data_IF_525181121097
#
_entry.id   IF_525181121097
#
_cell.length_a   1.000
_cell.length_b   1.000
_cell.length_c   1.000
_cell.angle_alpha   90.00
_cell.angle_beta   90.00
_cell.angle_gamma   90.00
#
_symmetry.space_group_name_H-M   'P 1'
#
loop_
_entity.id
_entity.type
_entity.pdbx_description
1 polymer ?
#
# COMPACT_ATOMS: atom_id res chain seq x y z
N UNK A 1 -27.82 -5.71 74.68
CA UNK A 1 -27.10 -6.93 74.18
C UNK A 1 -26.40 -5.76 73.11
N UNK A 2 -25.17 -6.53 72.39
CA UNK A 2 -24.73 -5.62 71.00
C UNK A 2 -24.87 -6.78 70.29
N UNK A 3 -25.22 -6.08 69.00
CA UNK A 3 -24.49 -6.80 67.74
C UNK A 3 -24.43 -5.94 66.68
N UNK A 4 -23.50 -5.50 66.24
CA UNK A 4 -23.03 -4.82 64.86
C UNK A 4 -23.49 -6.27 64.11
N UNK A 5 -23.69 -5.74 62.78
CA UNK A 5 -23.29 -6.79 61.40
C UNK A 5 -23.15 -5.68 60.03
N UNK A 6 -22.07 -5.17 59.86
CA UNK A 6 -21.71 -4.34 58.49
C UNK A 6 -21.78 -5.95 57.44
N UNK A 7 -22.92 -5.22 56.68
CA UNK A 7 -22.95 -5.68 54.92
C UNK A 7 -22.04 -5.31 54.25
N UNK A 8 -21.14 -6.15 53.63
CA UNK A 8 -20.30 -5.32 52.85
C UNK A 8 -20.43 -5.83 51.49
N UNK A 9 -20.73 -4.91 50.30
CA UNK A 9 -20.93 -4.68 49.03
C UNK A 9 -19.47 -5.39 48.40
N UNK A 10 -20.12 -6.66 48.19
CA UNK A 10 -19.05 -7.05 47.06
C UNK A 10 -19.63 -6.44 45.33
N UNK A 11 -18.56 -5.29 45.24
CA UNK A 11 -18.74 -4.79 43.47
C UNK A 11 -17.84 -5.56 43.22
N UNK A 12 -18.12 -6.91 42.19
CA UNK A 12 -17.17 -7.48 41.51
C UNK A 12 -17.10 -6.35 39.88
N UNK A 13 -15.65 -5.93 40.16
CA UNK A 13 -15.27 -5.20 38.77
C UNK A 13 -14.89 -6.43 38.11
N UNK A 14 -15.91 -6.91 37.01
CA UNK A 14 -15.24 -8.00 35.44
C UNK A 14 -14.50 -6.69 35.26
N UNK A 15 -13.13 -7.07 34.94
CA UNK A 15 -11.93 -6.76 34.62
C UNK A 15 -12.08 -7.61 32.62
N UNK A 16 -13.42 -6.88 31.96
CA UNK A 16 -13.08 -7.73 30.91
C UNK A 16 -11.92 -6.68 30.10
N UNK A 17 -10.61 -7.60 30.24
CA UNK A 17 -9.33 -7.44 29.23
C UNK A 17 -9.70 -6.82 28.01
N UNK A 18 -10.30 -5.75 27.51
CA UNK A 18 -10.51 -5.24 26.01
C UNK A 18 -9.45 -5.92 25.30
N UNK A 19 -9.43 -6.73 24.91
CA UNK A 19 -8.27 -7.63 23.55
C UNK A 19 -8.48 -6.63 22.69
N UNK A 20 -7.85 -5.89 22.24
CA UNK A 20 -8.03 -5.03 21.45
C UNK A 20 -8.00 -5.66 19.95
N UNK A 21 -8.97 -5.77 19.23
CA UNK A 21 -9.13 -6.48 18.31
C UNK A 21 -8.44 -5.81 17.07
N UNK A 22 -7.71 -6.14 16.41
CA UNK A 22 -6.85 -5.58 15.40
C UNK A 22 -7.70 -6.29 13.89
N UNK A 23 -9.03 -5.74 14.19
CA UNK A 23 -10.18 -5.40 13.04
C UNK A 23 -9.44 -4.31 11.98
N UNK A 24 -9.31 -5.02 10.72
CA UNK A 24 -9.60 -4.14 9.56
C UNK A 24 -10.56 -3.68 9.32
N UNK A 25 -11.30 -2.24 8.55
CA UNK A 25 -12.75 -1.70 8.96
C UNK A 25 -13.21 -2.97 7.68
N UNK A 26 -14.64 -3.21 8.21
CA UNK A 26 -15.09 -4.22 7.06
C UNK A 26 -15.52 -3.56 6.22
N UNK A 27 -15.16 -3.17 4.70
CA UNK A 27 -15.30 -2.43 3.63
C UNK A 27 -15.94 -3.24 2.51
N UNK A 28 -17.20 -3.09 2.34
CA UNK A 28 -17.93 -3.12 1.06
C UNK A 28 -17.13 -3.67 0.02
N UNK A 29 -17.16 -5.25 -0.85
CA UNK A 29 -15.73 -5.92 -1.58
C UNK A 29 -15.66 -4.68 -2.81
N UNK A 30 -17.08 -4.27 -3.39
CA UNK A 30 -17.22 -3.35 -3.97
C UNK A 30 -16.46 -2.10 -4.00
N UNK A 31 -16.25 -1.60 -2.73
CA UNK A 31 -15.76 -0.50 -2.18
C UNK A 31 -14.15 -0.15 -2.14
N UNK A 32 -13.96 -1.85 -2.01
CA UNK A 32 -12.63 -2.33 -1.10
C UNK A 32 -11.37 -2.11 -2.25
N UNK A 33 -10.71 -1.15 -2.68
CA UNK A 33 -9.26 -0.90 -3.58
C UNK A 33 -7.86 -1.70 -3.74
N UNK A 34 -8.10 -2.64 -2.36
CA UNK A 34 -7.22 -3.57 -2.11
C UNK A 34 -7.79 -5.09 -3.27
N UNK A 35 -8.84 -5.66 -3.79
CA UNK A 35 -9.70 -6.26 -4.01
C UNK A 35 -9.18 -5.37 -5.44
N UNK A 36 -9.32 -4.47 -5.97
CA UNK A 36 -9.06 -4.33 -7.48
C UNK A 36 -6.89 -4.24 -7.52
N UNK A 37 -6.28 -4.58 -6.82
CA UNK A 37 -4.95 -4.39 -6.74
C UNK A 37 -4.53 -5.69 -6.99
N UNK A 38 -5.45 -6.29 -5.99
CA UNK A 38 -4.91 -8.19 -6.04
C UNK A 38 -5.31 -8.49 -6.98
N UNK A 39 -6.52 -7.91 -7.85
CA UNK A 39 -6.86 -8.92 -9.15
C UNK A 39 -5.57 -8.41 -10.53
N UNK A 40 -5.06 -6.79 -10.18
CA UNK A 40 -4.24 -6.46 -11.19
C UNK A 40 -2.70 -7.37 -10.53
N UNK A 41 -2.27 -7.46 -9.78
CA UNK A 41 -1.36 -8.62 -9.07
C UNK A 41 -1.40 -9.78 -9.38
N UNK A 42 -2.57 -10.49 -10.05
CA UNK A 42 -2.75 -11.47 -10.17
C UNK A 42 -2.66 -11.85 -11.81
N UNK A 43 -2.84 -10.36 -12.35
CA UNK A 43 -2.28 -10.45 -14.18
C UNK A 43 -0.84 -9.64 -14.49
N UNK A 44 -0.25 -9.28 -13.76
CA UNK A 44 1.05 -9.14 -13.29
C UNK A 44 1.48 -10.00 -14.46
N UNK A 45 2.03 -10.10 -15.85
CA UNK A 45 3.05 -10.97 -16.54
C UNK A 45 4.29 -11.33 -16.00
N UNK A 46 4.50 -12.58 -16.25
CA UNK A 46 5.84 -12.90 -15.95
C UNK A 46 6.31 -12.33 -17.42
N UNK A 47 7.97 -11.95 -16.95
CA UNK A 47 8.66 -10.96 -17.36
C UNK A 47 10.10 -12.24 -17.41
N UNK A 48 10.54 -12.10 -18.86
CA UNK A 48 11.75 -13.01 -18.50
C UNK A 48 13.37 -11.90 -18.24
N UNK A 49 14.42 -12.39 -17.50
CA UNK A 49 15.14 -11.61 -17.21
C UNK A 49 15.45 -10.94 -18.52
N UNK A 50 15.99 -10.49 -19.30
CA UNK A 50 15.81 -9.71 -20.04
C UNK A 50 14.68 -8.42 -20.55
N UNK A 51 13.55 -8.81 -20.63
CA UNK A 51 12.59 -7.98 -20.30
C UNK A 51 12.35 -7.32 -18.72
N UNK A 52 12.83 -7.67 -17.95
CA UNK A 52 12.79 -7.07 -16.29
C UNK A 52 14.20 -6.21 -16.41
N UNK A 53 14.80 -6.52 -17.09
CA UNK A 53 16.80 -6.02 -17.29
C UNK A 53 15.71 -4.20 -18.63
N UNK A 54 15.40 -4.70 -19.41
CA UNK A 54 14.97 -3.51 -20.04
C UNK A 54 13.60 -2.60 -19.36
N UNK A 55 12.96 -3.45 -18.74
CA UNK A 55 12.14 -2.67 -17.77
C UNK A 55 12.89 -1.45 -17.15
N UNK A 56 13.86 -1.89 -16.41
CA UNK A 56 14.88 -1.13 -15.55
C UNK A 56 15.43 -0.07 -15.49
N UNK A 57 16.13 -0.78 -17.29
CA UNK A 57 16.86 0.02 -17.91
C UNK A 57 16.40 1.29 -18.49
N UNK A 58 14.64 1.11 -19.01
CA UNK A 58 14.03 2.57 -19.31
C UNK A 58 13.57 3.12 -18.05
N UNK A 59 13.43 2.03 -16.90
CA UNK A 59 12.82 3.18 -15.64
C UNK A 59 14.43 4.11 -15.47
N UNK A 60 15.29 3.89 -15.77
CA UNK A 60 16.79 4.31 -15.50
C UNK A 60 16.87 5.23 -16.27
N UNK A 61 16.26 5.46 -17.40
CA UNK A 61 16.39 6.61 -18.41
C UNK A 61 16.53 6.35 -19.35
N UNK A 62 16.80 5.09 -20.27
CA UNK A 62 17.07 4.74 -21.45
C UNK A 62 15.91 4.85 -22.36
N UNK A 63 16.14 5.34 -23.22
CA UNK A 63 15.11 5.38 -23.93
C UNK A 63 14.10 4.54 -24.72
N UNK A 64 12.82 4.77 -24.98
CA UNK A 64 11.57 3.82 -25.39
C UNK A 64 12.02 3.31 -26.65
N UNK A 65 11.40 2.48 -26.92
CA UNK A 65 11.63 0.86 -28.22
C UNK A 65 10.49 0.25 -27.88
N UNK A 66 10.25 -0.25 -29.58
CA UNK A 66 9.22 -1.01 -29.64
C UNK A 66 9.23 -2.49 -28.74
N UNK A 67 10.54 -2.60 -27.97
CA UNK A 67 10.64 -3.77 -27.10
C UNK A 67 9.85 -3.80 -25.48
N UNK A 68 9.71 -2.42 -25.02
CA UNK A 68 9.15 -1.78 -23.86
C UNK A 68 8.07 -1.30 -23.91
N UNK A 69 7.47 -1.56 -25.47
CA UNK A 69 6.10 -0.98 -25.64
C UNK A 69 5.53 -2.25 -25.81
N UNK A 70 6.06 -3.33 -25.91
CA UNK A 70 5.71 -4.97 -25.84
C UNK A 70 5.15 -5.23 -24.17
N UNK A 71 6.56 -4.87 -23.21
CA UNK A 71 6.05 -4.88 -21.98
C UNK A 71 5.13 -4.34 -21.57
N UNK A 72 4.63 -3.36 -22.36
CA UNK A 72 3.59 -2.19 -21.53
C UNK A 72 2.26 -2.93 -22.05
N UNK A 73 2.43 -3.57 -23.23
CA UNK A 73 1.00 -4.09 -24.26
C UNK A 73 0.79 -5.45 -23.31
N UNK A 74 1.24 -5.96 -22.86
CA UNK A 74 1.50 -7.81 -21.89
C UNK A 74 0.99 -7.22 -20.71
N UNK A 75 1.24 -5.80 -20.07
CA UNK A 75 0.60 -5.39 -18.52
C UNK A 75 -0.30 -4.38 -18.24
N UNK A 76 -1.47 -4.42 -19.64
CA UNK A 76 -2.46 -3.85 -19.99
C UNK A 76 -3.67 -3.74 -19.03
N UNK A 77 -3.56 -5.50 -18.84
CA UNK A 77 -4.56 -5.54 -17.90
C UNK A 77 -4.52 -5.31 -16.13
N UNK A 78 -3.31 -6.00 -15.91
CA UNK A 78 -2.93 -5.09 -14.28
C UNK A 78 -2.95 -4.04 -14.43
N UNK A 79 -2.46 -3.24 -15.06
CA UNK A 79 -2.37 -1.60 -14.72
C UNK A 79 -4.06 -1.18 -15.12
N UNK A 80 -4.85 -1.33 -16.32
CA UNK A 80 -6.09 -1.52 -15.12
C UNK A 80 -7.05 -1.08 -14.36
N UNK A 81 -6.29 -2.64 -13.87
CA UNK A 81 -7.17 -2.66 -12.21
C UNK A 81 -5.94 -2.15 -11.36
N UNK A 82 -5.26 -1.34 -11.13
CA UNK A 82 -4.11 -0.27 -10.64
C UNK A 82 -5.13 0.88 -10.93
N UNK A 83 -5.61 1.51 -11.51
CA UNK A 83 -6.41 2.50 -12.11
C UNK A 83 -7.93 2.53 -11.63
N UNK A 84 -8.44 1.46 -11.59
CA UNK A 84 -9.88 0.95 -10.91
C UNK A 84 -9.43 1.11 -9.44
N UNK A 85 -8.30 0.69 -8.86
CA UNK A 85 -8.13 0.27 -7.26
C UNK A 85 -7.77 1.59 -6.96
N UNK A 86 -6.89 2.87 -7.90
CA UNK A 86 -6.66 4.48 -7.33
C UNK A 86 -7.78 5.10 -7.37
N UNK A 87 -9.27 4.85 -8.01
CA UNK A 87 -10.30 5.36 -8.18
C UNK A 87 -10.89 5.29 -6.44
N UNK A 88 -10.96 4.36 -5.82
CA UNK A 88 -11.50 3.74 -4.60
C UNK A 88 -10.61 4.92 -3.43
N UNK A 89 -11.53 5.46 -2.10
CA UNK A 89 -11.10 5.63 -1.09
C UNK A 89 -10.41 4.71 0.24
N UNK A 90 -10.70 3.54 0.14
CA UNK A 90 -10.18 2.58 1.24
C UNK A 90 -9.61 1.32 0.57
N UNK A 91 -8.61 1.07 1.15
CA UNK A 91 -7.97 -0.48 0.75
C UNK A 91 -8.00 -1.25 1.95
N UNK A 92 -8.91 -2.42 2.05
CA UNK A 92 -8.66 -2.96 3.14
C UNK A 92 -8.36 -4.82 2.69
N UNK A 93 -6.64 -4.63 2.95
CA UNK A 93 -5.79 -5.69 2.52
C UNK A 93 -5.80 -7.35 3.31
N UNK A 94 -6.31 -7.47 4.25
CA UNK A 94 -6.70 -8.52 4.71
C UNK A 94 -6.05 -9.24 5.40
N UNK A 95 -5.11 -8.27 6.21
CA UNK A 95 -3.78 -9.16 7.27
C UNK A 95 -4.55 -9.68 8.62
N UNK A 96 -3.46 -11.19 8.25
CA UNK A 96 -3.06 -11.28 9.67
C UNK A 96 -2.76 -11.13 10.72
N UNK A 97 -2.72 -9.77 11.34
CA UNK A 97 -1.97 -9.15 12.39
C UNK A 97 -2.01 -9.43 13.56
N UNK A 98 -2.59 -10.54 14.05
CA UNK A 98 -2.50 -11.44 14.99
C UNK A 98 -1.27 -12.50 15.24
N UNK A 99 -0.75 -12.82 13.82
CA UNK A 99 0.33 -13.74 13.88
C UNK A 99 1.81 -12.60 14.52
N UNK A 100 1.51 -11.35 14.43
CA UNK A 100 2.34 -10.24 14.91
C UNK A 100 3.48 -10.19 13.75
N UNK A 101 4.96 -10.43 14.66
CA UNK A 101 6.32 -9.96 13.18
C UNK A 101 5.91 -11.26 12.21
N UNK A 102 5.48 -12.12 12.57
CA UNK A 102 5.04 -13.58 11.76
C UNK A 102 4.39 -13.22 10.16
N UNK A 103 3.64 -12.00 10.49
CA UNK A 103 2.15 -11.66 9.44
C UNK A 103 2.67 -11.39 7.82
N UNK A 104 2.34 -12.02 7.40
CA UNK A 104 2.96 -12.40 5.72
C UNK A 104 2.42 -10.76 4.86
N UNK A 105 2.71 -9.85 4.41
CA UNK A 105 2.35 -8.86 3.69
C UNK A 105 3.18 -9.17 2.09
N UNK A 106 2.28 -10.22 1.16
CA UNK A 106 2.85 -10.67 -0.15
C UNK A 106 2.32 -9.27 -0.99
N UNK A 107 1.35 -8.66 -0.50
CA UNK A 107 0.93 -7.50 -1.26
C UNK A 107 2.00 -6.58 -1.31
N UNK A 108 3.06 -6.01 -0.81
CA UNK A 108 3.80 -5.07 -0.55
C UNK A 108 5.00 -5.44 -1.85
N UNK A 109 5.24 -6.67 -1.98
CA UNK A 109 6.13 -6.90 -3.33
C UNK A 109 5.78 -6.86 -4.68
N UNK A 110 4.45 -7.28 -4.71
CA UNK A 110 3.72 -7.07 -5.99
C UNK A 110 2.87 -5.46 -6.12
N UNK A 111 3.07 -4.98 -5.32
CA UNK A 111 2.84 -3.60 -5.53
C UNK A 111 4.35 -2.48 -6.42
N UNK A 112 5.02 -2.98 -5.77
CA UNK A 112 6.50 -2.45 -6.36
C UNK A 112 6.81 -3.16 -7.31
N UNK A 113 6.19 -4.13 -8.02
CA UNK A 113 6.20 -4.84 -9.42
C UNK A 113 5.15 -4.43 -10.33
N UNK A 114 4.02 -4.01 -9.47
CA UNK A 114 2.79 -2.97 -10.48
C UNK A 114 3.16 -1.79 -10.63
N UNK A 115 3.84 -1.17 -10.01
CA UNK A 115 4.33 0.14 -10.03
C UNK A 115 5.29 0.57 -11.38
N UNK A 116 6.12 -0.23 -10.95
CA UNK A 116 7.62 -0.46 -11.75
C UNK A 116 6.74 -0.28 -13.66
N UNK A 117 5.58 -1.70 -13.64
CA UNK A 117 5.21 -1.57 -14.85
C UNK A 117 4.08 -0.48 -15.39
N UNK A 118 3.91 0.16 -14.78
CA UNK A 118 2.70 1.53 -14.80
C UNK A 118 4.06 2.88 -15.20
N UNK A 119 5.07 3.14 -14.25
CA UNK A 119 5.74 4.08 -14.28
C UNK A 119 6.45 4.27 -15.57
N UNK A 120 7.02 2.82 -16.20
CA UNK A 120 7.30 2.11 -17.77
C UNK A 120 6.62 2.90 -18.72
N UNK A 121 4.73 2.67 -18.50
CA UNK A 121 3.75 3.10 -19.24
C UNK A 121 4.15 4.41 -19.74
N UNK A 122 4.13 5.14 -18.29
CA UNK A 122 4.08 6.56 -17.94
C UNK A 122 5.55 7.06 -19.31
N UNK A 123 6.83 6.63 -18.73
CA UNK A 123 7.50 6.59 -19.83
C UNK A 123 7.16 6.93 -21.32
N UNK A 124 6.72 5.62 -21.76
CA UNK A 124 6.13 5.02 -22.91
C UNK A 124 4.98 6.42 -23.15
N UNK A 125 4.08 6.96 -22.74
CA UNK A 125 2.82 7.80 -22.71
C UNK A 125 3.71 9.29 -23.21
N UNK A 126 5.38 9.65 -22.18
CA UNK A 126 5.49 10.75 -22.32
C UNK A 126 6.21 11.13 -24.00
N UNK A 127 6.80 9.83 -24.44
CA UNK A 127 7.08 9.81 -25.87
C UNK A 127 6.26 9.74 -26.83
N UNK A 128 5.04 9.19 -26.41
CA UNK A 128 4.14 9.29 -27.71
C UNK A 128 3.58 10.77 -27.35
N UNK A 129 3.83 11.87 -26.91
CA UNK A 129 2.96 12.94 -26.79
C UNK A 129 1.61 12.63 -25.95
N UNK A 130 1.30 11.71 -25.13
CA UNK A 130 0.40 11.82 -23.90
C UNK A 130 0.65 11.83 -22.55
N UNK A 131 0.98 13.24 -22.07
CA UNK A 131 1.63 13.55 -21.00
C UNK A 131 0.74 13.24 -19.82
N UNK A 132 -0.94 13.68 -20.28
CA UNK A 132 -1.86 13.40 -19.56
C UNK A 132 -1.87 12.01 -18.31
N UNK A 133 -1.91 11.06 -19.70
CA UNK A 133 -2.27 9.69 -19.22
C UNK A 133 -1.50 9.36 -18.38
N UNK A 134 0.01 9.72 -19.06
CA UNK A 134 1.55 9.46 -18.36
C UNK A 134 1.20 9.89 -16.91
N UNK A 135 0.54 10.98 -16.31
CA UNK A 135 0.37 11.94 -15.47
C UNK A 135 -0.82 10.69 -14.47
N UNK A 136 -1.70 10.19 -15.11
CA UNK A 136 -2.49 9.83 -14.61
C UNK A 136 -2.09 8.14 -14.02
N UNK A 137 -0.88 7.32 -14.90
CA UNK A 137 0.01 6.41 -13.95
C UNK A 137 0.46 6.85 -13.03
N UNK A 138 1.17 7.45 -13.23
CA UNK A 138 2.04 8.19 -11.89
C UNK A 138 1.30 8.41 -10.37
N UNK A 139 0.26 8.89 -10.58
CA UNK A 139 -0.57 9.55 -9.74
C UNK A 139 -1.33 8.19 -9.01
N UNK A 140 -2.23 7.53 -9.97
CA UNK A 140 -2.30 6.18 -9.71
C UNK A 140 -1.10 5.08 -8.95
N UNK A 141 0.42 5.06 -9.14
CA UNK A 141 0.91 4.82 -8.70
C UNK A 141 1.02 4.91 -7.22
N UNK A 142 1.37 6.51 -6.72
CA UNK A 142 1.49 7.12 -6.20
C UNK A 142 0.34 6.92 -5.02
N UNK A 143 -1.05 6.82 -5.38
CA UNK A 143 -2.51 6.73 -4.56
C UNK A 143 -1.98 5.34 -4.06
N UNK A 144 -1.75 3.91 -5.24
CA UNK A 144 -1.40 2.60 -4.63
C UNK A 144 -0.49 2.89 -2.68
N UNK A 145 0.51 3.39 -3.23
CA UNK A 145 1.71 3.19 -1.95
C UNK A 145 1.36 4.03 -0.94
N UNK A 146 0.41 4.71 -0.86
CA UNK A 146 -0.40 5.32 0.24
C UNK A 146 -1.63 4.45 0.54
N UNK A 147 -2.42 3.47 0.24
CA UNK A 147 -2.85 2.22 0.53
C UNK A 147 -2.44 1.37 0.76
N UNK A 148 -1.32 1.15 0.79
CA UNK A 148 -0.33 0.54 1.28
C UNK A 148 -0.08 0.56 2.74
N UNK A 149 0.10 1.98 2.83
CA UNK A 149 0.79 2.78 4.24
C UNK A 149 -0.84 3.11 5.19
N UNK A 150 -1.69 3.63 4.67
CA UNK A 150 -2.69 3.96 5.38
C UNK A 150 -3.66 2.93 6.26
N UNK A 151 -4.04 2.29 5.88
CA UNK A 151 -5.58 1.09 5.80
C UNK A 151 -5.03 0.34 7.15
N UNK A 152 -6.26 -0.23 8.00
CA UNK A 152 -5.70 -1.13 9.30
C UNK A 152 -4.55 -0.66 9.58
N UNK A 153 -3.82 -1.47 10.32
CA UNK A 153 -2.98 -1.83 10.84
C UNK A 153 -1.88 -1.22 10.58
N UNK A 154 -1.13 0.50 10.60
CA UNK A 154 0.22 0.74 10.08
C UNK A 154 1.46 0.43 10.77
N UNK A 155 2.21 -0.32 10.06
CA UNK A 155 3.35 -0.85 10.47
C UNK A 155 4.82 -0.07 9.65
N UNK A 156 5.83 -0.29 10.18
CA UNK A 156 7.06 0.58 9.14
C UNK A 156 7.03 -0.46 7.53
N UNK A 157 7.34 -1.58 7.95
CA UNK A 157 7.36 -1.83 5.87
C UNK A 157 6.95 -1.16 5.16
N UNK A 158 5.23 -1.50 5.27
CA UNK A 158 4.02 -0.68 4.21
C UNK A 158 4.64 0.40 3.81
N UNK A 159 4.16 1.34 4.94
CA UNK A 159 5.06 2.86 4.93
C UNK A 159 6.46 3.34 4.16
N UNK A 160 7.58 1.85 4.73
CA UNK A 160 8.90 2.06 3.33
C UNK A 160 8.68 1.56 2.27
N UNK A 161 7.87 1.12 1.43
CA UNK A 161 7.13 0.89 0.24
C UNK A 161 6.49 2.04 -0.12
N UNK A 162 5.71 2.30 0.35
CA UNK A 162 5.11 3.37 0.11
C UNK A 162 5.67 4.66 -0.13
N UNK A 163 6.82 4.69 0.48
CA UNK A 163 8.19 5.64 0.37
C UNK A 163 8.62 5.69 -0.61
N UNK A 164 9.01 4.47 -1.21
CA UNK A 164 10.27 4.15 -2.18
C UNK A 164 8.86 4.28 -3.79
N UNK A 165 7.73 3.75 -3.53
CA UNK A 165 6.45 4.01 -4.60
C UNK A 165 6.60 5.57 -4.95
N UNK A 166 6.55 6.68 -4.09
CA UNK A 166 6.44 7.73 -4.06
C UNK A 166 7.95 8.26 -4.81
N UNK A 167 9.10 8.23 -4.09
CA UNK A 167 10.38 8.71 -4.46
C UNK A 167 10.22 8.85 -6.02
N UNK A 168 9.97 7.71 -6.87
CA UNK A 168 9.94 6.67 -7.94
C UNK A 168 9.34 7.43 -8.92
N UNK A 169 7.98 7.63 -8.51
CA UNK A 169 6.88 8.59 -8.77
C UNK A 169 7.35 9.88 -9.25
N UNK A 170 7.68 11.01 -8.10
CA UNK A 170 8.29 12.23 -8.22
C UNK A 170 9.17 12.44 -9.01
N UNK A 171 10.36 11.29 -8.80
CA UNK A 171 11.68 11.38 -9.69
C UNK A 171 11.36 11.21 -11.31
N UNK A 172 10.69 10.46 -11.42
CA UNK A 172 9.48 10.47 -13.32
C UNK A 172 8.77 11.72 -13.44
N UNK A 173 8.07 12.52 -12.68
CA UNK A 173 7.27 13.40 -12.94
C UNK A 173 8.46 14.82 -13.05
N UNK A 174 9.14 14.65 -12.36
CA UNK A 174 10.12 15.72 -12.53
C UNK A 174 10.75 16.10 -13.21
N UNK A 175 11.52 14.42 -13.90
CA UNK A 175 11.87 14.49 -15.28
C UNK A 175 11.18 15.25 -16.71
N UNK A 176 10.24 15.08 -16.42
CA UNK A 176 8.81 15.59 -17.82
C UNK A 176 8.21 16.97 -16.98
N UNK A 177 8.53 17.41 -15.97
CA UNK A 177 7.58 18.80 -15.55
C UNK A 177 8.09 20.11 -16.40
N UNK A 178 9.60 19.46 -16.68
CA UNK A 178 9.66 21.42 -17.79
C UNK A 178 9.01 21.37 -19.18
N UNK A 179 8.34 20.17 -19.77
CA UNK A 179 8.19 19.60 -20.81
C UNK A 179 6.56 19.99 -21.07
N UNK A 180 5.94 20.07 -19.48
CA UNK A 180 4.68 20.28 -19.88
C UNK A 180 4.07 21.34 -19.79
N UNK A 181 3.06 21.39 -20.79
CA UNK A 181 1.52 22.87 -21.10
C UNK A 181 1.03 23.10 -19.73
N UNK A 182 0.57 24.40 -19.29
CA UNK A 182 0.10 24.85 -18.41
C UNK A 182 -1.08 24.09 -18.34
N UNK A 183 -1.68 23.87 -18.81
CA UNK A 183 -3.04 22.74 -18.75
C UNK A 183 -2.50 21.69 -17.93
N UNK A 184 -1.83 20.64 -18.46
CA UNK A 184 -1.20 19.10 -17.60
C UNK A 184 -0.89 19.71 -16.61
N UNK A 185 -0.34 20.98 -16.00
CA UNK A 185 1.07 21.26 -14.75
C UNK A 185 -0.49 21.62 -13.73
N UNK A 186 -1.63 22.35 -14.69
CA UNK A 186 -2.47 22.39 -13.59
C UNK A 186 -3.50 21.46 -12.96
N UNK A 187 -3.33 20.26 -14.30
CA UNK A 187 -3.92 19.40 -14.14
C UNK A 187 -3.20 18.48 -12.93
N UNK A 188 -1.54 17.97 -12.74
CA UNK A 188 -0.16 17.33 -11.68
C UNK A 188 -1.13 17.91 -10.91
N UNK A 189 -1.32 19.42 -10.52
CA UNK A 189 -1.03 20.25 -8.93
C UNK A 189 -2.79 19.56 -8.55
N UNK A 190 -3.57 19.76 -9.62
CA UNK A 190 -5.08 19.20 -9.10
C UNK A 190 -4.99 17.77 -8.47
N UNK A 191 -4.54 16.84 -9.57
CA UNK A 191 -4.36 15.37 -8.87
C UNK A 191 -3.24 15.21 -7.76
N UNK A 192 -2.46 15.77 -7.43
CA UNK A 192 -1.31 15.17 -6.19
C UNK A 192 -2.01 16.11 -4.70
N UNK A 193 -3.02 17.12 -5.31
CA UNK A 193 -3.89 17.62 -3.71
C UNK A 193 -4.92 16.55 -3.78
N UNK A 194 -5.00 15.64 -4.41
CA UNK A 194 -6.30 14.82 -4.51
C UNK A 194 -6.30 13.71 -3.71
N UNK A 195 -4.43 13.14 -4.20
CA UNK A 195 -3.58 11.81 -3.60
C UNK A 195 -4.64 11.88 -1.75
N UNK A 196 -4.73 10.66 -0.90
CA UNK A 196 -4.85 9.82 -0.25
C UNK A 196 -3.60 10.70 1.04
N UNK A 197 -4.16 11.53 1.96
CA UNK A 197 -3.25 11.87 3.00
C UNK A 197 -1.92 10.72 3.34
N UNK A 198 -0.48 11.44 3.06
CA UNK A 198 0.40 10.39 3.90
C UNK A 198 0.38 9.99 5.34
N UNK A 199 1.45 9.28 5.48
CA UNK A 199 1.34 8.57 7.01
C UNK A 199 2.74 9.27 7.40
N UNK A 200 2.96 9.69 8.44
CA UNK A 200 3.99 9.88 9.06
C UNK A 200 4.68 8.37 10.22
N UNK A 201 6.24 8.75 10.61
CA UNK A 201 6.34 7.38 11.10
C UNK A 201 6.39 7.48 12.39
N UNK A 202 5.99 8.23 13.57
CA UNK A 202 5.56 8.20 14.36
C UNK A 202 3.75 7.20 14.38
N UNK A 203 3.16 7.56 13.80
CA UNK A 203 2.11 6.57 13.34
C UNK A 203 2.21 5.15 13.40
N UNK A 204 3.04 5.18 12.01
CA UNK A 204 3.90 3.63 11.98
C UNK A 204 4.65 2.96 13.08
N UNK A 205 5.41 4.22 13.83
CA UNK A 205 5.76 3.19 15.04
C UNK A 205 5.23 2.16 16.09
N UNK A 206 4.45 3.49 16.27
CA UNK A 206 2.99 3.43 16.79
C UNK A 206 2.39 2.36 16.67
N UNK A 207 2.06 1.78 15.62
CA UNK A 207 0.99 0.43 14.99
C UNK A 207 1.60 -0.58 15.31
N UNK A 208 3.22 -0.57 14.89
CA UNK A 208 4.13 -1.89 15.42
C UNK A 208 3.85 -2.16 16.82
N UNK A 209 3.77 -1.16 17.75
CA UNK A 209 3.73 -1.32 19.12
C UNK A 209 2.67 -2.41 19.29
N UNK A 210 1.79 -1.62 18.70
CA UNK A 210 0.24 -2.28 18.53
C UNK A 210 0.20 -3.36 18.34
N UNK A 211 0.61 -3.92 17.34
CA UNK A 211 0.91 -5.35 16.85
C UNK A 211 1.95 -6.09 17.54
N UNK A 212 3.25 -5.78 17.57
CA UNK A 212 4.13 -6.52 18.49
C UNK A 212 4.13 -6.89 19.77
N UNK A 213 3.48 -5.88 20.58
CA UNK A 213 3.80 -6.47 22.12
C UNK A 213 2.78 -7.22 22.55
N UNK A 214 1.61 -6.70 21.78
CA UNK A 214 0.58 -8.01 22.73
C UNK A 214 0.70 -9.79 22.06
N UNK A 215 1.28 -9.52 20.94
CA UNK A 215 2.08 -10.89 20.63
C UNK A 215 3.22 -11.44 21.25
N UNK A 216 3.76 -10.91 21.46
CA UNK A 216 4.89 -11.28 22.84
C UNK A 216 4.62 -11.35 24.02
N UNK A 217 3.35 -10.64 24.66
CA UNK A 217 2.83 -10.80 26.18
C UNK A 217 2.54 -12.29 25.21
N UNK A 218 1.80 -12.47 24.44
CA UNK A 218 0.62 -13.98 24.08
C UNK A 218 1.97 -14.74 24.20
N UNK A 219 2.57 -14.98 23.57
CA UNK A 219 3.62 -15.94 23.14
C UNK A 219 4.75 -16.21 24.40
N UNK A 220 5.15 -15.46 25.84
CA UNK A 220 5.67 -15.45 26.93
C UNK A 220 4.65 -16.28 27.88
N UNK A 221 3.58 -15.88 27.80
CA UNK A 221 2.14 -16.51 28.69
C UNK A 221 1.89 -17.88 28.39
N UNK A 222 2.44 -18.59 27.07
CA UNK A 222 2.11 -20.32 26.61
C UNK A 222 3.27 -21.02 27.44
N UNK A 223 2.77 -22.30 27.75
CA UNK A 223 3.26 -22.64 29.03
C UNK A 223 4.76 -23.39 28.18
N UNK A 224 6.20 -23.54 28.64
CA UNK A 224 6.53 -23.95 28.12
C UNK A 224 6.57 -25.28 28.01
N UNK A 225 6.94 -25.96 27.03
CA UNK A 225 6.93 -26.79 26.05
C UNK A 225 7.82 -27.70 26.84
N UNK A 226 7.93 -28.90 27.57
CA UNK A 226 9.05 -29.65 28.34
C UNK A 226 9.44 -30.30 27.08
N UNK A 227 10.77 -30.20 27.03
CA UNK A 227 11.41 -31.20 25.62
C UNK A 227 11.90 -32.38 26.71
#
# INVERSE_FOLDING_TARGET
>A
MLRWVSFCTFLSVALHGSVASFGEEQVEPARNAALSYWQGFALIPSLSESEQKLRDQVLNGAAVNEDVKRIVAKSEDSLRFLHRGAQLKTAAWGIAWDEGPYALLPHLSKARELTRLALVRARVRFAEHQPKEAVDDIIASMTLGRHLSREGVIVLIPLLVDYAIESQSIEMLATHLRTLDAKTLAYVKQKLAALPPGVNLSKAMQGEKDVFLPWVIAELKKPSAKQ
#
